data_IF_100766918193
#
_entry.id   IF_100766918193
#
_cell.length_a   1.000
_cell.length_b   1.000
_cell.length_c   1.000
_cell.angle_alpha   90.00
_cell.angle_beta   90.00
_cell.angle_gamma   90.00
#
_symmetry.space_group_name_H-M   'P 1'
#
loop_
_entity.id
_entity.type
_entity.pdbx_description
1 polymer ?
#
# COMPACT_ATOMS: atom_id res chain seq x y z
N UNK A 1 -0.90 8.97 8.83
CA UNK A 1 0.80 9.12 7.98
C UNK A 1 1.04 7.83 7.24
N UNK A 2 0.62 8.13 6.07
CA UNK A 2 0.51 7.17 4.89
C UNK A 2 2.53 6.72 4.13
N UNK A 3 2.85 6.02 5.04
CA UNK A 3 4.65 6.01 4.23
C UNK A 3 4.04 5.85 2.53
N UNK A 4 3.57 4.84 2.42
CA UNK A 4 3.74 4.21 0.28
C UNK A 4 2.06 4.60 0.27
N UNK A 5 1.31 4.53 0.72
CA UNK A 5 0.03 5.55 0.22
C UNK A 5 0.39 6.89 -0.46
N UNK A 6 0.14 7.53 -1.18
CA UNK A 6 0.55 8.86 -1.71
C UNK A 6 2.11 9.19 -2.40
N UNK A 7 3.04 8.21 -1.91
CA UNK A 7 4.70 8.95 -2.51
C UNK A 7 4.53 8.51 -3.69
N UNK A 8 3.54 7.96 -5.01
CA UNK A 8 3.39 8.13 -6.22
C UNK A 8 2.41 9.23 -6.35
N UNK A 9 1.61 9.43 -5.15
CA UNK A 9 0.86 10.86 -6.02
C UNK A 9 1.85 11.65 -5.65
N UNK A 10 3.16 12.15 -4.73
CA UNK A 10 3.70 13.30 -4.64
C UNK A 10 5.11 13.13 -5.22
N UNK A 11 5.17 12.25 -5.84
CA UNK A 11 6.26 12.09 -7.30
C UNK A 11 5.01 12.97 -8.37
N UNK A 12 3.96 12.08 -8.46
CA UNK A 12 2.90 12.65 -9.95
C UNK A 12 2.89 14.43 -10.13
N UNK A 13 3.11 14.62 -8.42
CA UNK A 13 2.73 16.25 -8.95
C UNK A 13 4.04 17.35 -9.38
N UNK A 14 4.69 16.57 -10.06
CA UNK A 14 5.72 17.05 -10.58
C UNK A 14 5.76 16.71 -12.02
N UNK A 15 4.70 16.32 -12.22
CA UNK A 15 4.67 15.98 -13.53
C UNK A 15 4.03 17.41 -14.87
N UNK A 16 3.78 17.23 -15.56
CA UNK A 16 3.39 18.53 -16.49
C UNK A 16 2.06 17.77 -16.47
N UNK A 17 1.09 19.12 -16.73
CA UNK A 17 0.04 19.44 -16.47
C UNK A 17 -0.72 18.68 -17.63
N UNK A 18 -0.29 18.13 -18.80
CA UNK A 18 -0.58 18.00 -19.93
C UNK A 18 -0.70 15.90 -19.56
N UNK A 19 0.50 15.53 -19.15
CA UNK A 19 0.91 14.21 -18.26
C UNK A 19 0.08 13.77 -17.33
N UNK A 20 -0.83 14.37 -16.50
CA UNK A 20 -1.70 14.33 -15.64
C UNK A 20 -2.78 14.48 -16.19
N UNK A 21 -3.18 15.07 -16.81
CA UNK A 21 -4.67 15.48 -17.11
C UNK A 21 -4.77 13.96 -18.57
N UNK A 22 -3.98 13.33 -19.39
CA UNK A 22 -3.73 12.17 -19.73
C UNK A 22 -3.94 11.31 -18.83
N UNK A 23 -2.71 11.06 -17.68
CA UNK A 23 -3.33 10.12 -16.57
C UNK A 23 -4.37 9.97 -16.23
N UNK A 24 -5.27 11.19 -15.99
CA UNK A 24 -6.79 10.78 -15.75
C UNK A 24 -7.66 10.29 -16.61
N UNK A 25 -7.77 10.86 -18.28
CA UNK A 25 -8.34 10.57 -18.95
C UNK A 25 -8.39 8.80 -19.11
N UNK A 26 -6.97 8.67 -18.90
CA UNK A 26 -6.79 6.47 -19.14
C UNK A 26 -7.57 5.80 -18.09
N UNK A 27 -7.26 6.60 -16.63
CA UNK A 27 -7.65 6.03 -15.72
C UNK A 27 -9.38 6.02 -15.54
N UNK A 28 -9.90 6.78 -15.94
CA UNK A 28 -11.51 6.95 -16.43
C UNK A 28 -11.56 6.21 -17.53
N UNK A 29 -11.47 5.77 -18.28
CA UNK A 29 -11.61 5.50 -20.00
C UNK A 29 -11.22 3.96 -19.91
N UNK A 30 -10.18 3.84 -20.13
CA UNK A 30 -9.42 2.46 -19.77
C UNK A 30 -9.70 1.37 -18.53
N UNK A 31 -9.34 2.22 -17.20
CA UNK A 31 -9.23 1.36 -15.98
C UNK A 31 -10.88 1.26 -15.50
N UNK A 32 -11.62 1.76 -16.16
CA UNK A 32 -13.28 1.92 -15.34
C UNK A 32 -13.59 -0.07 -14.91
N UNK A 33 -14.29 0.57 -13.89
CA UNK A 33 -14.62 -0.16 -12.49
C UNK A 33 -16.36 -0.77 -13.19
N UNK A 34 -16.78 -2.02 -13.53
CA UNK A 34 -18.03 -2.29 -13.43
C UNK A 34 -18.71 -2.23 -12.15
N UNK A 35 -19.62 -1.14 -12.23
CA UNK A 35 -20.58 -0.12 -11.58
C UNK A 35 -20.70 1.07 -11.11
N UNK A 36 -19.81 2.28 -11.76
CA UNK A 36 -19.76 2.87 -11.75
C UNK A 36 -20.54 3.68 -13.15
N UNK A 37 -20.88 5.09 -12.99
CA UNK A 37 -22.08 4.96 -13.62
C UNK A 37 -21.30 5.80 -15.15
N UNK A 38 -20.74 5.28 -15.68
CA UNK A 38 -19.28 5.69 -16.86
C UNK A 38 -19.48 4.82 -17.48
N UNK A 39 -20.04 3.65 -17.58
CA UNK A 39 -20.36 2.54 -18.61
C UNK A 39 -20.18 3.16 -20.19
N UNK A 40 -20.94 4.30 -20.19
CA UNK A 40 -20.86 4.25 -22.14
C UNK A 40 -19.79 4.85 -22.79
N UNK A 41 -19.08 5.12 -21.92
CA UNK A 41 -17.63 6.04 -22.43
C UNK A 41 -16.39 5.02 -22.18
N UNK A 42 -17.07 4.15 -21.75
CA UNK A 42 -15.49 2.47 -21.39
C UNK A 42 -15.14 2.02 -22.55
N UNK A 43 -13.44 2.51 -22.90
CA UNK A 43 -12.78 2.00 -23.85
C UNK A 43 -12.50 0.68 -23.88
N UNK A 44 -12.41 -0.45 -22.58
CA UNK A 44 -12.40 -1.29 -22.17
C UNK A 44 -12.97 -2.46 -23.38
N UNK A 45 -14.25 -2.57 -23.53
CA UNK A 45 -14.34 -2.99 -24.77
C UNK A 45 -13.61 -3.36 -25.72
N UNK A 46 -13.71 -2.24 -26.58
CA UNK A 46 -12.45 -1.85 -27.48
C UNK A 46 -11.33 -2.42 -27.64
N UNK A 47 -10.96 -2.11 -26.56
CA UNK A 47 -9.61 -2.70 -26.50
C UNK A 47 -9.20 -4.47 -26.19
N UNK A 48 -10.37 -5.08 -25.87
CA UNK A 48 -10.58 -6.67 -25.38
C UNK A 48 -10.96 -6.99 -26.89
N UNK A 49 -11.50 -6.10 -27.84
CA UNK A 49 -11.81 -6.76 -29.03
C UNK A 49 -10.53 -6.90 -29.45
N UNK A 50 -9.31 -5.93 -29.56
CA UNK A 50 -8.38 -5.65 -30.58
C UNK A 50 -7.10 -6.61 -29.88
N UNK A 51 -6.92 -6.54 -28.60
CA UNK A 51 -5.98 -7.25 -28.00
C UNK A 51 -6.27 -8.85 -27.35
N UNK A 52 -8.00 -9.20 -27.52
CA UNK A 52 -8.02 -9.90 -26.63
C UNK A 52 -7.85 -10.39 -25.52
N UNK A 53 -6.87 -9.68 -24.97
CA UNK A 53 -7.03 -9.09 -23.00
C UNK A 53 -8.08 -8.47 -22.73
N UNK A 54 -8.24 -8.74 -21.28
CA UNK A 54 -8.49 -7.79 -20.43
C UNK A 54 -8.25 -6.90 -20.56
N UNK A 55 -8.65 -5.67 -20.44
CA UNK A 55 -7.65 -4.32 -20.37
C UNK A 55 -7.08 -4.22 -18.58
N UNK A 56 -5.47 -3.94 -19.22
CA UNK A 56 -4.86 -3.93 -17.62
C UNK A 56 -4.86 -2.67 -17.01
N UNK A 57 -5.16 -1.69 -17.82
CA UNK A 57 -5.56 -0.22 -16.95
C UNK A 57 -6.25 -0.19 -15.99
N UNK A 58 -5.95 0.40 -14.75
CA UNK A 58 -6.64 0.45 -13.37
C UNK A 58 -6.93 1.68 -13.34
N UNK A 59 -8.44 1.81 -12.69
CA UNK A 59 -9.00 2.97 -12.29
C UNK A 59 -8.48 3.39 -10.62
N UNK A 60 -8.57 4.23 -10.39
CA UNK A 60 -8.43 5.00 -8.74
C UNK A 60 -9.62 4.55 -8.12
N UNK A 61 -10.56 4.42 -8.64
CA UNK A 61 -11.86 3.45 -7.58
C UNK A 61 -11.53 2.21 -7.24
N UNK A 62 -10.74 2.05 -5.89
CA UNK A 62 -10.65 0.78 -5.32
C UNK A 62 -9.57 0.27 -5.52
N UNK A 63 -8.24 0.89 -6.34
CA UNK A 63 -7.30 0.93 -6.11
C UNK A 63 -6.30 2.08 -5.54
N UNK A 64 -5.67 2.01 -4.10
CA UNK A 64 -5.09 2.92 -3.52
C UNK A 64 -3.72 3.02 -3.41
N UNK A 65 -2.80 2.62 -4.60
CA UNK A 65 -1.39 2.04 -4.84
C UNK A 65 -1.32 1.36 -6.01
N UNK A 66 -0.47 2.17 -7.01
CA UNK A 66 0.82 1.52 -7.82
C UNK A 66 -0.44 1.24 -9.03
N UNK A 67 -1.13 2.71 -8.91
CA UNK A 67 -2.36 2.65 -10.18
C UNK A 67 -1.65 3.99 -11.44
N UNK A 68 -0.90 4.88 -10.87
CA UNK A 68 0.06 5.51 -11.79
C UNK A 68 1.20 4.77 -12.65
N UNK A 69 1.67 4.09 -11.99
CA UNK A 69 2.59 2.84 -12.18
C UNK A 69 2.07 1.95 -13.01
N UNK A 70 0.91 1.32 -12.43
CA UNK A 70 0.66 0.20 -13.58
C UNK A 70 -0.26 0.61 -15.20
N UNK A 71 -0.67 2.37 -14.77
CA UNK A 71 -1.04 2.97 -16.02
C UNK A 71 -0.34 3.52 -17.14
N UNK A 72 0.77 3.99 -16.71
CA UNK A 72 2.08 4.38 -17.14
C UNK A 72 2.98 2.74 -18.01
N UNK A 73 3.20 2.12 -16.90
CA UNK A 73 3.56 1.16 -17.93
C UNK A 73 2.50 0.39 -18.89
N UNK A 74 1.67 0.60 -18.99
CA UNK A 74 0.40 -0.07 -19.60
C UNK A 74 0.36 0.90 -20.96
N UNK A 75 0.53 2.10 -21.12
CA UNK A 75 0.33 2.75 -21.95
C UNK A 75 1.11 2.95 -22.65
N UNK A 76 2.60 2.59 -22.28
CA UNK A 76 3.92 2.51 -22.64
C UNK A 76 3.85 1.38 -23.56
N UNK A 77 3.03 0.20 -23.07
CA UNK A 77 3.38 -1.00 -24.09
C UNK A 77 2.17 -0.91 -24.75
N UNK A 78 0.94 -0.74 -24.68
CA UNK A 78 -0.49 -0.67 -25.23
C UNK A 78 -0.42 0.37 -26.25
N UNK A 79 0.28 1.85 -26.39
CA UNK A 79 0.06 3.05 -26.95
C UNK A 79 -0.71 2.99 -28.42
N UNK A 80 -0.06 2.08 -29.60
CA UNK A 80 -0.72 1.80 -30.47
C UNK A 80 -2.10 1.11 -30.17
N UNK A 81 -2.35 0.44 -29.63
CA UNK A 81 -3.50 -0.11 -29.32
C UNK A 81 -4.32 1.32 -28.63
N UNK A 82 -3.86 1.32 -27.93
CA UNK A 82 -5.04 3.00 -27.93
C UNK A 82 -5.12 3.94 -28.73
N UNK A 83 -4.70 4.33 -29.66
CA UNK A 83 -4.65 5.01 -30.92
C UNK A 83 -5.40 4.16 -31.61
N UNK A 84 -5.37 2.86 -31.97
CA UNK A 84 -5.96 2.17 -32.86
C UNK A 84 -7.57 2.02 -32.20
N UNK A 85 -7.93 2.29 -30.74
CA UNK A 85 -9.35 2.04 -30.13
C UNK A 85 -10.03 3.26 -30.74
N UNK A 86 -9.33 4.61 -30.70
CA UNK A 86 -9.77 5.87 -30.14
C UNK A 86 -10.06 6.05 -31.26
N UNK A 87 -9.27 6.17 -32.67
CA UNK A 87 -9.37 6.15 -34.35
C UNK A 87 -10.83 5.64 -34.54
N UNK A 88 -10.63 4.06 -34.60
CA UNK A 88 -12.05 3.34 -34.92
C UNK A 88 -13.66 3.50 -34.04
N UNK A 89 -13.13 4.42 -33.20
CA UNK A 89 -14.43 4.70 -32.39
C UNK A 89 -14.83 6.34 -32.90
N UNK A 90 -13.89 6.81 -33.29
CA UNK A 90 -14.00 8.22 -34.23
C UNK A 90 -14.22 8.26 -35.61
N UNK A 91 -14.45 7.04 -36.13
CA UNK A 91 -14.40 7.35 -37.49
C UNK A 91 -16.44 6.65 -37.43
N UNK A 92 -16.80 5.35 -36.33
CA UNK A 92 -18.04 4.70 -35.79
C UNK A 92 -19.08 6.11 -35.60
N UNK A 93 -18.39 6.82 -34.85
CA UNK A 93 -19.11 8.11 -34.22
C UNK A 93 -19.51 8.93 -35.20
N UNK A 94 -18.60 9.45 -36.68
CA UNK A 94 -19.15 10.38 -37.21
C UNK A 94 -20.06 9.54 -38.49
N UNK A 95 -19.67 8.33 -38.68
CA UNK A 95 -20.54 7.65 -39.37
C UNK A 95 -22.21 7.48 -38.90
N UNK A 96 -21.94 7.59 -37.66
CA UNK A 96 -23.15 8.00 -36.59
C UNK A 96 -23.53 9.56 -36.34
N UNK A 97 -22.77 10.13 -37.10
CA UNK A 97 -23.49 11.39 -37.27
C UNK A 97 -23.26 11.76 -35.32
N UNK A 98 -22.66 11.72 -34.83
CA UNK A 98 -22.12 11.61 -33.34
C UNK A 98 -20.67 12.03 -33.33
N UNK A 99 -20.39 12.59 -32.04
CA UNK A 99 -18.77 13.30 -31.87
C UNK A 99 -18.42 12.16 -30.66
N UNK A 100 -17.12 12.41 -30.72
CA UNK A 100 -16.13 11.88 -29.48
C UNK A 100 -16.55 12.96 -28.26
N UNK A 101 -16.78 12.41 -26.78
CA UNK A 101 -17.00 13.32 -26.07
C UNK A 101 -15.86 14.10 -25.36
N UNK A 102 -15.72 15.17 -24.90
CA UNK A 102 -14.73 16.17 -25.48
C UNK A 102 -13.46 15.54 -24.79
N UNK A 103 -13.34 14.69 -23.10
CA UNK A 103 -12.56 14.05 -22.45
C UNK A 103 -11.96 12.71 -23.13
N UNK A 104 -12.66 12.16 -24.35
CA UNK A 104 -12.31 11.20 -25.57
C UNK A 104 -11.41 11.89 -26.44
N UNK A 105 -11.91 12.80 -26.95
CA UNK A 105 -10.85 13.83 -27.59
C UNK A 105 -9.91 13.91 -27.11
N UNK A 106 -9.88 14.62 -26.02
CA UNK A 106 -8.55 15.47 -25.25
C UNK A 106 -7.80 14.08 -25.31
N UNK A 107 -8.03 12.94 -24.49
CA UNK A 107 -7.18 11.71 -24.74
C UNK A 107 -6.73 11.54 -26.29
N UNK A 108 -7.39 11.35 -27.18
CA UNK A 108 -6.81 11.26 -28.31
C UNK A 108 -5.96 12.35 -28.83
N UNK A 109 -6.22 13.79 -28.39
CA UNK A 109 -5.17 14.96 -28.82
C UNK A 109 -4.17 14.87 -28.00
N UNK A 110 -3.89 14.13 -27.11
CA UNK A 110 -2.68 14.28 -26.18
C UNK A 110 -1.88 12.96 -26.77
N UNK A 111 -2.79 11.63 -27.16
CA UNK A 111 -1.47 10.98 -27.61
C UNK A 111 -1.09 11.46 -29.11
N UNK A 112 -1.58 12.11 -29.95
CA UNK A 112 -1.20 12.58 -31.25
C UNK A 112 -0.41 13.54 -31.21
N UNK A 113 0.06 14.85 -29.94
CA UNK A 113 0.13 15.74 -30.26
C UNK A 113 1.91 15.92 -30.16
N UNK A 114 2.58 17.04 -30.24
CA UNK A 114 3.82 17.24 -30.43
C UNK A 114 4.53 17.05 -29.20
N UNK A 115 3.60 17.30 -27.79
CA UNK A 115 3.89 17.55 -26.58
C UNK A 115 3.75 15.12 -26.35
N UNK A 116 3.28 14.37 -27.20
CA UNK A 116 3.66 13.48 -26.58
C UNK A 116 4.74 12.74 -26.40
N UNK A 117 6.21 12.63 -26.95
CA UNK A 117 7.45 12.11 -27.04
C UNK A 117 7.78 12.74 -25.85
N UNK A 118 7.63 13.59 -25.00
CA UNK A 118 7.97 14.22 -23.69
C UNK A 118 6.73 13.50 -22.49
N UNK A 119 5.20 13.69 -22.37
CA UNK A 119 4.70 12.73 -21.11
C UNK A 119 5.02 11.32 -21.85
N UNK A 120 5.48 11.07 -23.18
CA UNK A 120 6.11 9.68 -22.74
C UNK A 120 6.66 9.18 -21.64
N UNK A 121 8.34 9.93 -22.09
CA UNK A 121 9.24 9.55 -21.18
C UNK A 121 8.39 9.85 -19.82
N UNK A 122 7.58 10.79 -19.37
CA UNK A 122 7.28 11.68 -18.19
C UNK A 122 6.36 9.98 -17.61
N UNK A 123 5.84 9.44 -18.62
CA UNK A 123 5.20 8.27 -17.57
C UNK A 123 6.34 6.84 -17.77
N UNK A 124 7.57 6.87 -18.43
CA UNK A 124 8.77 5.67 -18.25
C UNK A 124 9.25 6.14 -16.66
N UNK A 125 9.39 7.26 -16.39
CA UNK A 125 9.90 8.17 -15.16
C UNK A 125 8.95 7.49 -13.70
N UNK A 126 7.92 8.34 -14.39
CA UNK A 126 6.64 7.55 -12.97
C UNK A 126 6.77 5.53 -13.05
N UNK A 127 7.44 4.59 -14.26
CA UNK A 127 7.56 3.90 -13.95
C UNK A 127 8.61 3.11 -13.62
N UNK A 128 10.21 3.91 -13.69
CA UNK A 128 11.35 4.06 -12.94
C UNK A 128 11.87 4.30 -11.40
N UNK A 129 10.57 5.45 -11.31
CA UNK A 129 10.77 5.58 -9.76
C UNK A 129 9.96 5.16 -8.73
N UNK A 130 8.84 4.25 -9.76
CA UNK A 130 8.27 3.42 -8.74
C UNK A 130 9.23 1.98 -8.55
N UNK A 131 9.76 1.57 -9.92
CA UNK A 131 10.37 0.34 -9.51
C UNK A 131 11.96 0.30 -8.35
N UNK A 132 12.16 1.75 -8.61
CA UNK A 132 13.43 1.98 -7.83
C UNK A 132 13.07 2.14 -6.37
N UNK A 133 12.22 2.88 -6.03
CA UNK A 133 11.97 3.58 -5.06
C UNK A 133 10.50 3.21 -4.10
N UNK A 134 9.75 3.48 -4.77
CA UNK A 134 8.16 3.14 -3.99
C UNK A 134 8.28 1.72 -3.73
N UNK A 135 8.13 0.98 -5.02
CA UNK A 135 7.72 -0.41 -4.76
C UNK A 135 8.85 -1.78 -4.12
N UNK A 136 10.03 -0.97 -4.00
CA UNK A 136 10.71 -2.11 -2.77
C UNK A 136 10.37 -1.93 -1.58
N UNK A 137 9.85 -0.77 -1.42
CA UNK A 137 9.73 -0.36 0.40
C UNK A 137 7.92 -0.79 0.37
N UNK A 138 7.08 -0.79 -1.18
CA UNK A 138 5.91 -1.34 -0.78
C UNK A 138 6.10 -2.48 -0.29
N UNK A 139 6.57 -3.56 -1.21
CA UNK A 139 6.86 -5.17 -0.90
C UNK A 139 7.30 -5.74 0.53
N UNK A 140 8.09 -4.80 1.12
CA UNK A 140 8.56 -5.10 2.54
C UNK A 140 7.26 -4.69 3.26
N UNK A 141 6.62 -3.66 3.30
CA UNK A 141 5.31 -3.15 4.35
C UNK A 141 4.02 -3.87 4.15
N UNK A 142 3.90 -4.24 2.64
CA UNK A 142 2.54 -4.68 2.30
C UNK A 142 3.03 -6.62 2.84
N UNK A 143 3.94 -7.25 4.00
CA UNK A 143 3.63 -8.45 4.45
C UNK A 143 3.86 -8.60 5.36
N UNK A 144 3.56 -9.90 6.26
CA UNK A 144 3.98 -9.72 7.61
C UNK A 144 5.41 -9.59 7.90
N UNK A 145 6.36 -9.10 8.58
CA UNK A 145 7.65 -8.57 8.51
C UNK A 145 7.89 -8.16 9.76
N UNK A 146 9.23 -8.13 9.88
CA UNK A 146 9.67 -7.12 11.35
C UNK A 146 10.27 -5.93 11.08
N UNK A 147 9.86 -5.69 12.64
CA UNK A 147 10.10 -4.17 12.82
C UNK A 147 11.54 -3.70 11.79
N UNK A 148 12.69 -3.91 12.30
CA UNK A 148 14.14 -3.87 11.54
C UNK A 148 13.89 -3.87 9.82
N UNK A 149 13.13 -5.39 9.52
CA UNK A 149 13.05 -5.26 7.72
C UNK A 149 12.37 -4.08 7.44
N UNK A 150 11.47 -3.51 8.29
CA UNK A 150 10.78 -2.39 7.79
C UNK A 150 11.95 -1.12 7.72
N UNK A 151 12.71 -0.71 8.79
CA UNK A 151 13.84 0.65 9.15
C UNK A 151 14.09 0.08 8.47
N UNK A 152 15.02 -0.80 7.75
CA UNK A 152 16.04 -1.17 7.18
C UNK A 152 15.30 -0.95 5.13
N UNK A 153 14.24 -1.30 4.91
CA UNK A 153 13.83 -0.51 3.43
C UNK A 153 13.15 0.88 3.61
N UNK A 154 12.76 1.41 4.78
CA UNK A 154 12.52 2.71 4.88
C UNK A 154 14.11 3.70 5.00
N UNK A 155 15.32 3.16 5.58
CA UNK A 155 16.61 3.58 5.53
C UNK A 155 16.93 3.61 3.94
N UNK A 156 16.76 2.47 3.24
CA UNK A 156 17.13 2.09 1.77
C UNK A 156 16.40 2.97 0.94
N UNK A 157 15.23 3.52 1.08
CA UNK A 157 14.14 4.58 0.46
C UNK A 157 14.78 5.88 0.52
N UNK A 158 15.18 6.28 1.88
CA UNK A 158 15.77 7.49 2.08
C UNK A 158 16.95 7.54 1.30
N UNK A 159 17.85 6.89 1.40
CA UNK A 159 19.02 6.60 0.83
C UNK A 159 19.26 6.85 -0.83
N UNK A 160 18.32 6.16 -1.78
CA UNK A 160 17.94 6.60 -2.98
C UNK A 160 17.34 7.52 -3.34
N UNK A 161 16.46 8.09 -2.48
CA UNK A 161 16.40 9.47 -2.74
C UNK A 161 16.90 10.43 -2.91
N UNK A 162 17.97 10.19 -1.63
CA UNK A 162 19.17 11.35 -1.41
C UNK A 162 20.33 11.14 -2.78
N UNK A 163 20.33 9.69 -2.57
CA UNK A 163 21.37 10.00 -4.58
C UNK A 163 21.19 10.20 -5.36
N UNK A 164 19.49 10.51 -6.12
CA UNK A 164 19.03 11.43 -6.78
C UNK A 164 18.90 12.98 -6.57
N UNK A 165 18.86 13.21 -5.50
CA UNK A 165 18.83 14.67 -5.41
C UNK A 165 20.62 15.02 -5.24
N UNK A 166 21.31 13.93 -4.80
CA UNK A 166 22.98 14.05 -4.97
C UNK A 166 23.17 14.39 -6.14
N UNK A 167 22.71 13.75 -7.61
CA UNK A 167 23.06 14.61 -8.70
C UNK A 167 22.92 12.67 -9.74
N UNK A 168 22.38 12.07 -9.18
CA UNK A 168 21.88 10.72 -9.60
C UNK A 168 20.87 10.91 -11.14
N UNK A 169 21.56 10.56 -12.34
CA UNK A 169 20.70 10.97 -13.67
C UNK A 169 19.63 9.66 -14.22
N UNK A 170 18.58 10.02 -14.57
CA UNK A 170 17.45 8.91 -14.88
C UNK A 170 18.22 8.16 -15.52
N UNK A 171 19.46 8.06 -16.30
CA UNK A 171 20.31 7.02 -17.06
C UNK A 171 20.86 5.80 -15.99
N UNK A 172 21.42 6.70 -14.68
CA UNK A 172 22.35 5.66 -13.75
C UNK A 172 20.72 4.76 -12.98
N UNK A 173 19.61 5.61 -13.08
CA UNK A 173 19.05 4.80 -12.36
C UNK A 173 18.27 3.51 -13.19
N UNK A 174 17.91 3.79 -14.58
CA UNK A 174 17.83 2.81 -15.39
C UNK A 174 18.82 2.02 -16.09
N UNK A 175 19.89 2.10 -15.37
CA UNK A 175 21.23 0.90 -15.80
C UNK A 175 21.12 0.33 -14.43
N UNK A 176 20.74 0.83 -12.87
CA UNK A 176 20.96 -0.46 -11.91
C UNK A 176 19.99 -1.17 -11.98
N UNK A 177 18.11 -0.72 -12.65
CA UNK A 177 17.24 -1.28 -12.69
C UNK A 177 17.38 -2.79 -13.20
N UNK A 178 18.42 -2.55 -14.31
CA UNK A 178 18.45 -3.62 -15.18
C UNK A 178 18.97 -4.79 -14.75
N UNK A 179 19.65 -4.40 -13.80
CA UNK A 179 20.61 -5.86 -12.69
C UNK A 179 19.32 -6.23 -11.60
N UNK A 180 18.19 -5.32 -11.98
CA UNK A 180 17.16 -5.91 -10.54
C UNK A 180 16.66 -7.28 -10.85
N UNK A 181 15.75 -8.63 -10.26
CA UNK A 181 14.93 -9.16 -10.42
C UNK A 181 13.32 -8.15 -10.19
N UNK A 182 12.92 -8.16 -11.86
CA UNK A 182 12.06 -7.73 -11.84
C UNK A 182 10.53 -8.38 -13.17
N UNK A 183 9.29 -8.43 -13.13
CA UNK A 183 8.93 -9.21 -14.07
C UNK A 183 9.22 -8.90 -15.43
N UNK A 184 8.64 -9.86 -16.03
CA UNK A 184 9.02 -9.91 -17.73
C UNK A 184 8.55 -8.65 -18.33
N UNK A 185 7.16 -8.21 -18.06
CA UNK A 185 6.57 -7.11 -18.52
C UNK A 185 7.41 -5.53 -17.90
N UNK A 186 7.89 -5.42 -17.02
CA UNK A 186 8.49 -4.52 -16.37
C UNK A 186 9.64 -4.47 -17.11
N UNK A 187 10.78 -5.49 -17.42
CA UNK A 187 11.40 -5.37 -18.18
C UNK A 187 11.47 -5.22 -19.72
N UNK A 188 10.28 -5.21 -20.50
CA UNK A 188 10.31 -4.80 -21.65
C UNK A 188 10.07 -3.43 -21.81
N UNK A 189 9.20 -2.92 -21.04
CA UNK A 189 8.92 -1.49 -21.05
C UNK A 189 9.72 -0.53 -20.45
N UNK A 190 10.70 -1.26 -19.31
CA UNK A 190 12.24 -0.43 -18.88
C UNK A 190 12.93 -0.47 -20.37
N UNK A 191 13.34 -1.25 -21.16
CA UNK A 191 13.77 -1.36 -22.08
C UNK A 191 13.33 -0.71 -23.39
N UNK A 192 11.99 -0.68 -23.55
CA UNK A 192 11.37 0.42 -24.42
C UNK A 192 11.45 1.83 -23.85
N UNK A 193 11.62 2.49 -22.72
CA UNK A 193 12.06 3.39 -22.35
C UNK A 193 13.37 3.74 -22.64
N UNK A 194 14.37 2.78 -22.21
CA UNK A 194 16.04 3.21 -22.49
C UNK A 194 16.20 3.66 -23.74
N UNK A 195 15.31 2.63 -24.91
CA UNK A 195 14.98 2.98 -26.18
C UNK A 195 15.01 4.48 -26.70
N UNK A 196 13.77 4.86 -26.05
CA UNK A 196 13.73 6.40 -25.75
C UNK A 196 14.78 7.61 -25.76
N UNK A 197 15.09 7.11 -24.26
CA UNK A 197 15.82 7.95 -23.83
C UNK A 197 17.13 8.22 -24.44
N UNK A 198 17.80 7.28 -25.29
CA UNK A 198 18.70 6.88 -26.44
C UNK A 198 18.28 8.07 -27.44
N UNK A 199 17.14 8.32 -27.67
CA UNK A 199 16.77 8.75 -28.91
C UNK A 199 16.14 10.37 -28.26
N UNK A 200 16.27 10.79 -27.56
CA UNK A 200 15.93 12.40 -26.92
C UNK A 200 17.28 12.98 -26.88
N UNK A 201 16.65 13.99 -27.26
CA UNK A 201 17.37 15.18 -27.14
C UNK A 201 17.96 15.43 -25.53
N UNK A 202 19.51 16.27 -25.60
CA UNK A 202 19.58 16.91 -24.55
C UNK A 202 18.70 18.02 -23.90
N UNK A 203 18.18 18.91 -24.42
CA UNK A 203 17.07 19.78 -23.77
C UNK A 203 15.85 18.83 -22.95
N UNK A 204 15.23 17.58 -23.90
CA UNK A 204 14.75 17.04 -23.42
C UNK A 204 14.66 15.81 -21.95
N UNK A 205 16.27 15.57 -21.86
CA UNK A 205 16.65 15.25 -20.93
C UNK A 205 17.09 15.79 -19.63
N UNK A 206 17.34 16.92 -19.74
CA UNK A 206 17.88 18.41 -18.67
C UNK A 206 15.70 18.52 -18.41
N UNK A 207 15.65 19.11 -18.83
CA UNK A 207 14.14 18.59 -18.05
C UNK A 207 13.22 17.69 -17.44
N UNK A 208 13.30 16.39 -18.36
CA UNK A 208 13.26 15.12 -17.45
C UNK A 208 14.03 14.89 -16.30
N UNK A 209 15.63 15.50 -15.92
CA UNK A 209 15.93 15.15 -15.18
C UNK A 209 15.50 16.21 -14.15
N UNK A 210 15.21 17.58 -14.54
CA UNK A 210 14.56 18.53 -13.60
C UNK A 210 12.65 18.36 -12.64
N UNK A 211 12.48 17.48 -13.71
CA UNK A 211 10.94 16.29 -13.25
C UNK A 211 11.94 15.20 -12.28
N UNK A 212 12.45 14.58 -12.32
CA UNK A 212 12.79 13.36 -11.54
C UNK A 212 13.63 13.70 -10.19
N UNK A 213 13.99 15.15 -10.27
CA UNK A 213 14.69 15.77 -9.17
C UNK A 213 13.20 16.44 -8.41
N UNK A 214 12.29 17.21 -8.72
CA UNK A 214 11.55 17.83 -8.42
C UNK A 214 10.60 16.62 -7.78
N UNK A 215 10.34 15.31 -8.51
CA UNK A 215 9.26 14.76 -7.95
C UNK A 215 10.15 13.93 -6.56
N UNK A 216 11.35 13.89 -6.66
CA UNK A 216 11.90 12.84 -5.47
C UNK A 216 11.98 13.74 -4.36
N UNK A 217 12.18 15.29 -4.99
CA UNK A 217 12.31 16.43 -3.81
C UNK A 217 11.05 16.23 -2.66
N UNK A 218 9.60 16.18 -3.47
CA UNK A 218 8.54 16.40 -2.81
C UNK A 218 8.10 14.79 -1.91
N UNK A 219 8.89 13.59 -2.54
CA UNK A 219 9.10 12.60 -2.20
C UNK A 219 10.04 12.32 -0.89
N UNK A 220 11.11 12.97 -0.85
CA UNK A 220 11.68 13.38 0.45
C UNK A 220 11.11 13.56 1.63
N UNK A 221 10.41 15.14 1.37
CA UNK A 221 9.53 15.61 2.07
C UNK A 221 8.99 14.76 3.32
N UNK A 222 8.78 13.64 2.45
CA UNK A 222 7.35 12.97 3.23
C UNK A 222 8.22 11.79 3.69
N UNK A 223 9.15 11.10 3.15
CA UNK A 223 10.18 10.42 4.06
C UNK A 223 10.53 11.24 5.39
N UNK A 224 10.95 12.25 5.33
CA UNK A 224 12.22 13.13 6.26
C UNK A 224 10.98 13.54 7.31
N UNK A 225 10.28 13.80 7.35
CA UNK A 225 9.13 13.36 8.08
C UNK A 225 8.57 12.28 8.84
N UNK A 226 8.97 11.10 8.42
CA UNK A 226 8.57 9.82 9.03
C UNK A 226 9.75 8.78 9.49
N UNK A 227 10.78 9.22 8.64
CA UNK A 227 11.76 8.46 9.13
C UNK A 227 12.46 8.94 10.46
N UNK A 228 12.36 10.03 10.81
CA UNK A 228 13.04 10.17 12.39
C UNK A 228 12.06 9.72 13.62
N UNK A 229 10.60 9.55 13.22
CA UNK A 229 9.47 8.75 14.28
C UNK A 229 9.91 7.11 14.24
N UNK A 230 10.35 6.74 13.17
CA UNK A 230 10.60 5.48 13.15
C UNK A 230 12.13 4.96 13.53
N UNK A 231 13.23 5.94 13.48
CA UNK A 231 13.80 5.92 14.04
C UNK A 231 13.85 5.64 15.76
N UNK A 232 12.95 6.81 16.33
CA UNK A 232 12.92 6.88 17.77
C UNK A 232 12.01 6.05 18.59
N UNK A 233 11.55 4.88 17.60
CA UNK A 233 10.83 3.92 18.30
C UNK A 233 11.65 2.99 18.52
N UNK A 234 11.74 2.14 20.19
CA UNK A 234 12.32 1.46 20.53
C UNK A 234 11.81 0.50 20.53
N UNK A 235 11.31 -0.17 19.64
CA UNK A 235 10.94 -1.65 19.39
C UNK A 235 12.31 -2.58 18.95
N UNK A 236 12.10 -3.83 19.68
CA UNK A 236 12.64 -4.64 19.08
C UNK A 236 12.62 -5.11 17.68
N UNK A 237 13.93 -5.26 16.93
CA UNK A 237 14.20 -5.41 16.31
C UNK A 237 13.79 -7.00 15.07
N UNK A 238 13.23 -7.67 15.69
CA UNK A 238 12.33 -8.80 16.02
C UNK A 238 10.86 -8.89 15.88
N UNK A 239 10.31 -7.44 16.31
CA UNK A 239 9.19 -7.74 16.76
C UNK A 239 8.75 -7.31 15.45
N UNK A 240 7.17 -8.28 15.07
CA UNK A 240 6.38 -8.81 14.04
C UNK A 240 5.66 -7.58 14.24
N UNK A 241 5.88 -6.39 13.33
CA UNK A 241 4.95 -5.53 12.99
C UNK A 241 3.26 -5.55 12.65
N UNK A 242 1.93 -5.21 13.57
CA UNK A 242 0.87 -5.58 13.20
C UNK A 242 0.10 -5.46 11.58
N UNK A 243 0.79 -6.09 10.97
CA UNK A 243 0.02 -6.02 9.70
C UNK A 243 -1.67 -6.27 9.85
N UNK A 244 -2.23 -5.62 8.57
CA UNK A 244 -3.06 -6.09 8.23
C UNK A 244 -4.08 -7.25 7.23
N UNK A 245 -4.93 -7.67 7.18
CA UNK A 245 -5.39 -8.56 5.57
C UNK A 245 -5.75 -7.21 5.06
N UNK A 246 -5.73 -6.00 4.91
CA UNK A 246 -6.24 -5.27 3.73
C UNK A 246 -4.63 -4.65 3.75
N UNK A 247 -4.81 -4.27 2.58
CA UNK A 247 -3.78 -3.72 2.11
C UNK A 247 -3.33 -1.93 2.66
N UNK A 248 -2.48 -2.04 3.88
CA UNK A 248 -2.70 -0.58 4.58
C UNK A 248 -1.85 0.27 4.26
N UNK A 249 -2.51 1.76 3.99
CA UNK A 249 -1.67 2.54 4.18
C UNK A 249 -0.15 2.97 4.09
N UNK A 250 -0.30 2.29 5.72
CA UNK A 250 1.40 2.68 5.98
C UNK A 250 1.49 1.36 6.63
N UNK A 251 2.93 0.69 7.70
CA UNK A 251 2.53 -0.24 7.78
C UNK A 251 2.16 0.28 9.53
N UNK A 252 2.73 1.08 10.21
CA UNK A 252 2.08 1.92 11.31
C UNK A 252 0.66 2.11 11.53
N UNK A 253 0.22 2.20 10.83
CA UNK A 253 -1.47 2.72 10.71
C UNK A 253 -2.01 2.53 11.85
N UNK A 254 -1.93 0.89 12.41
CA UNK A 254 -2.94 0.51 13.54
C UNK A 254 -1.58 1.17 14.92
N UNK A 255 -0.46 1.18 14.95
CA UNK A 255 0.35 1.45 15.80
C UNK A 255 -0.01 3.54 15.90
N UNK A 256 -0.04 4.18 14.81
CA UNK A 256 -0.97 5.91 14.40
C UNK A 256 -2.08 5.79 15.28
N UNK A 257 -3.05 5.10 14.79
CA UNK A 257 -4.37 4.81 15.35
C UNK A 257 -4.88 4.60 16.68
N UNK A 258 -3.90 3.91 17.44
CA UNK A 258 -3.51 3.40 18.46
C UNK A 258 -3.22 4.76 19.52
N UNK A 259 -2.06 5.07 19.00
CA UNK A 259 -1.68 6.45 19.31
C UNK A 259 -2.30 7.75 19.21
N UNK A 260 -2.58 8.04 18.41
CA UNK A 260 -3.81 8.98 18.01
C UNK A 260 -4.59 8.84 18.88
N UNK A 261 -5.35 7.29 19.36
CA UNK A 261 -6.48 7.41 19.96
C UNK A 261 -5.35 7.70 21.64
N UNK A 262 -4.94 7.25 21.68
CA UNK A 262 -4.33 7.23 23.32
C UNK A 262 -4.16 9.16 23.75
N UNK A 263 -3.15 9.47 22.60
CA UNK A 263 -2.68 10.79 22.89
C UNK A 263 -4.82 11.67 22.79
N UNK A 264 -5.54 11.65 22.00
CA UNK A 264 -7.16 12.06 22.38
C UNK A 264 -7.67 11.91 23.58
N UNK A 265 -7.46 10.36 24.68
CA UNK A 265 -8.20 10.06 25.34
C UNK A 265 -7.78 10.50 26.61
N UNK A 266 -8.76 11.49 27.08
CA UNK A 266 -8.55 11.79 28.64
C UNK A 266 -8.20 10.93 29.65
N UNK A 267 -7.61 11.23 30.59
CA UNK A 267 -6.44 10.14 32.20
C UNK A 267 -7.77 9.36 32.38
N UNK A 268 -9.07 9.40 32.27
CA UNK A 268 -10.32 8.74 32.86
C UNK A 268 -10.23 7.73 31.15
N UNK A 269 -10.50 7.27 30.51
CA UNK A 269 -10.54 7.02 29.40
C UNK A 269 -8.94 5.88 29.18
N UNK A 270 -7.98 6.48 29.48
CA UNK A 270 -6.42 5.51 29.71
C UNK A 270 -6.83 5.03 30.61
N UNK A 271 -7.14 5.16 31.93
CA UNK A 271 -7.71 4.71 33.10
C UNK A 271 -8.46 3.32 32.99
N UNK A 272 -9.32 3.60 32.41
CA UNK A 272 -10.94 2.72 31.89
C UNK A 272 -10.06 1.14 31.30
N UNK A 273 -9.22 2.14 30.71
CA UNK A 273 -8.57 0.86 29.03
C UNK A 273 -7.74 -0.19 30.15
N UNK A 274 -6.69 0.89 31.00
CA UNK A 274 -5.87 0.15 31.59
C UNK A 274 -6.65 -0.47 32.70
N UNK A 275 -7.60 -0.73 33.27
CA UNK A 275 -8.80 -1.63 34.09
C UNK A 275 -9.27 -2.41 33.43
N UNK A 276 -9.19 -2.05 32.48
CA UNK A 276 -10.27 -3.13 31.52
C UNK A 276 -9.06 -4.15 31.21
N UNK A 277 -8.30 -3.99 30.89
CA UNK A 277 -7.14 -4.94 30.08
C UNK A 277 -6.59 -6.09 31.31
N UNK A 278 -6.36 -5.03 33.08
CA UNK A 278 -6.11 -5.34 34.13
C UNK A 278 -7.23 -6.19 34.19
N UNK A 279 -8.78 -6.38 34.08
CA UNK A 279 -9.89 -7.26 34.46
C UNK A 279 -9.53 -8.43 33.58
N UNK A 280 -9.22 -8.11 32.25
CA UNK A 280 -9.22 -9.47 31.64
C UNK A 280 -7.93 -10.32 31.98
N UNK A 281 -7.22 -9.82 32.69
CA UNK A 281 -5.56 -10.35 33.40
C UNK A 281 -5.60 -11.57 34.11
N UNK A 282 -6.57 -11.72 34.90
CA UNK A 282 -7.20 -12.90 35.61
C UNK A 282 -7.48 -13.89 34.55
N UNK A 283 -8.42 -13.72 33.84
CA UNK A 283 -8.74 -14.56 32.52
C UNK A 283 -7.66 -14.91 31.95
N UNK A 284 -6.51 -13.83 31.31
CA UNK A 284 -5.39 -14.91 30.75
C UNK A 284 -4.32 -15.43 31.23
N UNK A 285 -4.40 -14.87 32.87
CA UNK A 285 -3.63 -15.94 33.85
C UNK A 285 -4.11 -17.05 34.09
N UNK A 286 -5.48 -17.33 34.06
CA UNK A 286 -5.95 -18.79 34.47
C UNK A 286 -5.89 -19.40 33.23
N UNK A 287 -5.57 -19.04 31.72
CA UNK A 287 -5.63 -19.73 30.77
C UNK A 287 -4.13 -20.12 30.23
N UNK A 288 -3.41 -19.82 31.20
CA UNK A 288 -1.49 -20.33 31.70
C UNK A 288 -1.57 -21.39 32.38
N UNK A 289 -0.67 -22.51 32.41
CA UNK A 289 -0.04 -23.50 33.02
C UNK A 289 0.52 -22.59 34.34
N UNK A 290 0.54 -23.32 35.24
CA UNK A 290 0.67 -22.86 36.92
C UNK A 290 2.03 -22.63 36.95
N UNK A 291 2.75 -23.29 35.77
CA UNK A 291 4.47 -23.14 35.89
C UNK A 291 4.78 -21.82 35.15
N UNK A 292 4.22 -21.44 34.09
CA UNK A 292 4.02 -20.56 33.38
C UNK A 292 3.98 -19.07 34.22
N UNK A 293 3.28 -19.05 35.09
CA UNK A 293 2.53 -18.12 35.92
C UNK A 293 3.47 -17.71 37.07
N UNK A 294 4.11 -18.68 37.92
CA UNK A 294 4.87 -19.18 38.74
C UNK A 294 6.12 -18.45 38.18
N UNK A 295 6.85 -18.86 36.91
CA UNK A 295 7.67 -17.63 36.46
C UNK A 295 7.55 -16.47 36.06
N UNK A 296 6.75 -16.08 35.48
CA UNK A 296 6.39 -14.72 34.95
C UNK A 296 6.01 -13.85 36.38
N UNK A 297 5.76 -14.60 37.39
CA UNK A 297 5.24 -13.93 38.60
C UNK A 297 6.49 -13.78 39.71
N UNK A 298 7.78 -14.70 39.07
CA UNK A 298 8.84 -14.52 40.23
C UNK A 298 8.40 -15.09 41.71
N UNK A 299 7.35 -16.11 41.97
CA UNK A 299 6.88 -16.36 43.14
C UNK A 299 8.19 -17.60 43.95
N UNK A 300 7.91 -17.33 44.70
CA UNK A 300 8.99 -18.20 45.85
C UNK A 300 8.70 -19.67 46.12
N UNK A 301 8.81 -20.55 46.26
CA UNK A 301 8.90 -22.21 46.19
C UNK A 301 7.74 -22.26 47.51
N UNK A 302 7.55 -21.36 48.11
CA UNK A 302 6.45 -21.54 49.27
C UNK A 302 5.03 -20.67 48.74
N UNK A 303 5.33 -19.84 48.08
CA UNK A 303 4.08 -18.88 47.18
C UNK A 303 3.76 -19.77 46.09
N UNK A 304 4.43 -20.16 45.37
CA UNK A 304 4.03 -21.57 44.14
C UNK A 304 3.09 -22.93 45.16
N UNK A 305 3.76 -23.40 46.36
CA UNK A 305 2.74 -24.22 46.82
C UNK A 305 1.30 -24.15 47.50
N UNK A 306 1.46 -22.26 48.39
CA UNK A 306 0.18 -21.77 48.39
C UNK A 306 -0.98 -21.63 47.48
N UNK A 307 -0.60 -21.72 45.71
CA UNK A 307 -1.07 -21.41 44.90
C UNK A 307 -1.80 -22.51 44.27
N UNK A 308 -1.05 -23.33 44.53
CA UNK A 308 -1.42 -24.66 43.58
C UNK A 308 -2.31 -25.41 45.06
N UNK A 309 -2.21 -24.77 46.56
CA UNK A 309 -3.43 -25.27 47.26
C UNK A 309 -4.54 -24.76 47.34
N UNK A 310 -4.42 -23.32 47.15
CA UNK A 310 -5.86 -22.38 46.70
C UNK A 310 -6.36 -23.02 45.60
N UNK A 311 -5.84 -23.57 44.76
CA UNK A 311 -6.50 -23.78 43.31
C UNK A 311 -7.20 -25.18 43.49
N UNK A 312 -6.66 -26.03 44.72
CA UNK A 312 -7.18 -27.76 44.86
C UNK A 312 -8.34 -27.28 45.50
N UNK A 313 -8.20 -26.35 46.71
CA UNK A 313 -9.21 -25.75 47.88
C UNK A 313 -10.56 -25.02 46.88
N UNK A 314 -10.03 -24.39 45.89
CA UNK A 314 -11.24 -23.75 45.03
C UNK A 314 -12.20 -24.42 44.50
N UNK A 315 -11.11 -25.57 43.55
CA UNK A 315 -11.70 -26.69 42.84
C UNK A 315 -12.43 -27.31 43.66
N UNK A 316 -12.19 -28.27 44.96
CA UNK A 316 -13.21 -28.74 45.63
C UNK A 316 -13.90 -28.28 46.23
N UNK A 317 -14.17 -26.99 46.65
CA UNK A 317 -15.41 -26.24 47.03
C UNK A 317 -16.26 -26.42 45.89
N UNK A 318 -15.71 -26.19 44.36
CA UNK A 318 -16.97 -25.60 43.22
C UNK A 318 -17.27 -27.12 42.74
N UNK A 319 -16.87 -28.40 43.01
CA UNK A 319 -17.21 -29.84 42.56
C UNK A 319 -18.28 -30.17 43.75
N UNK A 320 -18.09 -29.78 45.05
CA UNK A 320 -19.03 -29.73 46.30
C UNK A 320 -20.28 -29.02 45.96
N UNK A 321 -20.06 -27.68 45.73
CA UNK A 321 -21.19 -26.69 44.98
C UNK A 321 -21.69 -27.35 43.76
N UNK A 322 -21.24 -28.18 42.87
CA UNK A 322 -21.77 -29.01 41.70
C UNK A 322 -22.68 -30.19 42.03
N UNK A 323 -22.12 -30.80 43.37
CA UNK A 323 -22.81 -31.88 44.15
C UNK A 323 -24.28 -31.66 44.56
N UNK A 324 -23.82 -30.50 45.68
CA UNK A 324 -25.06 -30.01 46.40
C UNK A 324 -26.22 -29.85 45.77
N UNK A 325 -26.06 -28.73 44.10
CA UNK A 325 -26.80 -28.33 43.35
C UNK A 325 -27.28 -29.83 42.55
N UNK A 326 -26.79 -30.27 41.85
CA UNK A 326 -27.24 -31.44 41.41
C UNK A 326 -27.93 -32.66 42.26
N UNK A 327 -27.80 -33.00 43.42
CA UNK A 327 -28.37 -33.83 44.45
C UNK A 327 -29.41 -33.11 45.04
N UNK A 328 -29.49 -32.00 44.58
CA UNK A 328 -30.89 -31.14 45.14
C UNK A 328 -32.13 -31.01 44.22
N UNK A 329 -31.19 -30.92 43.15
CA UNK A 329 -32.36 -31.06 41.62
C UNK A 329 -32.50 -32.58 41.40
N UNK A 330 -32.08 -33.34 41.75
CA UNK A 330 -32.97 -35.04 41.72
C UNK A 330 -33.41 -35.11 42.99
N UNK A 331 -33.19 -34.86 44.00
CA UNK A 331 -34.36 -35.09 45.31
C UNK A 331 -35.92 -34.47 44.98
N UNK A 332 -35.54 -33.31 44.15
CA UNK A 332 -36.79 -32.46 43.63
C UNK A 332 -37.79 -33.28 42.87
N UNK A 333 -36.98 -34.01 41.81
CA UNK A 333 -37.32 -35.04 40.81
C UNK A 333 -38.28 -36.37 41.25
N UNK A 334 -37.52 -36.56 42.58
CA UNK A 334 -37.87 -38.37 42.94
C UNK A 334 -39.28 -37.45 43.88
N UNK A 335 -39.40 -36.91 44.12
CA UNK A 335 -40.46 -36.48 45.21
C UNK A 335 -41.73 -35.78 44.35
N UNK A 336 -41.98 -35.92 42.82
CA UNK A 336 -42.96 -35.87 42.13
C UNK A 336 -43.13 -37.02 41.44
#
# INVERSE_FOLDING_TARGET
MHHVAHQEKEFSEALSTETEALMQNIRMFLGYRQGSGWKKHNLAPGFRALTKIKTPFVSTVGCRFGDTYTNSLNILEYENEVRTILDSLAEKKLKDKQKLTEKQQALKECLTSEDWPRMRLEFGLCMVMWLHITGPLHTVVSRDTSFGTVKAALMECEDKCKMILDGKTVGDVVAELKNQHMSEQARKSLALYEGWLNQSNRHELEALQETMVNGVMNLQKKVDRDVPIIRALELNHDEKVPYTNRRCESVFAVYKALHKRLMSMNSENKAAVTRARMNNTPRWLGEKSVNDQAEMLKLSGEERKMVIENRRLARERWEKEIEDKYFKDLESLVEK
#
